data_IF_505721428222
#
_entry.id   IF_505721428222
#
_cell.length_a   1.000
_cell.length_b   1.000
_cell.length_c   1.000
_cell.angle_alpha   90.00
_cell.angle_beta   90.00
_cell.angle_gamma   90.00
#
_symmetry.space_group_name_H-M   'P 1'
#
loop_
_entity.id
_entity.type
_entity.pdbx_description
1 polymer ?
#
# COMPACT_ATOMS: atom_id res chain seq x y z
N UNK A 1 -25.48 -4.13 -6.66
CA UNK A 1 -24.79 -3.22 -5.63
C UNK A 1 -24.25 -3.73 -4.66
N UNK A 2 -23.09 -4.18 -4.25
CA UNK A 2 -22.29 -5.07 -3.18
C UNK A 2 -22.70 -4.58 -1.94
N UNK A 3 -23.44 -5.32 -1.13
CA UNK A 3 -24.30 -5.04 0.25
C UNK A 3 -23.17 -4.46 1.19
N UNK A 4 -23.06 -4.38 2.62
CA UNK A 4 -21.95 -3.71 3.36
C UNK A 4 -21.48 -4.52 3.90
N UNK A 5 -21.55 -6.18 4.09
CA UNK A 5 -20.34 -7.17 4.55
C UNK A 5 -19.88 -7.57 3.11
N UNK A 6 -20.16 -7.06 2.20
CA UNK A 6 -19.16 -7.68 0.81
C UNK A 6 -17.94 -6.41 0.97
N UNK A 7 -18.52 -4.82 1.28
CA UNK A 7 -17.68 -3.91 0.87
C UNK A 7 -16.78 -3.97 2.48
N UNK A 8 -17.29 -4.00 3.62
CA UNK A 8 -16.38 -4.60 4.60
C UNK A 8 -15.35 -5.49 4.48
N UNK A 9 -15.74 -6.52 3.88
CA UNK A 9 -14.70 -8.04 3.68
C UNK A 9 -13.38 -7.58 2.94
N UNK A 10 -14.06 -6.42 1.46
CA UNK A 10 -12.86 -6.09 0.61
C UNK A 10 -12.12 -5.19 1.33
N UNK A 11 -12.65 -4.21 2.04
CA UNK A 11 -11.89 -3.24 2.85
C UNK A 11 -10.58 -3.70 4.19
N UNK A 12 -11.09 -4.81 4.77
CA UNK A 12 -10.20 -5.73 5.68
C UNK A 12 -9.24 -6.41 4.46
N UNK A 13 -9.70 -7.03 4.11
CA UNK A 13 -8.67 -7.69 2.95
C UNK A 13 -7.27 -7.02 2.18
N UNK A 14 -7.90 -5.38 2.07
CA UNK A 14 -7.20 -4.63 1.19
C UNK A 14 -5.86 -3.46 2.78
N UNK A 15 -7.11 -3.60 3.52
CA UNK A 15 -5.81 -3.47 4.60
C UNK A 15 -4.70 -4.78 5.08
N UNK A 16 -4.83 -5.78 5.25
CA UNK A 16 -4.25 -7.08 5.14
C UNK A 16 -2.95 -7.05 4.24
N UNK A 17 -3.26 -6.45 2.83
CA UNK A 17 -2.44 -6.61 1.73
C UNK A 17 -1.48 -5.20 2.10
N UNK A 18 -1.97 -4.49 2.44
CA UNK A 18 -1.45 -3.13 3.00
C UNK A 18 -0.03 -3.17 3.89
N UNK A 19 -0.68 -3.51 5.12
CA UNK A 19 0.39 -3.98 6.13
C UNK A 19 1.47 -4.84 5.68
N UNK A 20 1.23 -6.36 4.77
CA UNK A 20 2.19 -7.59 4.70
C UNK A 20 3.27 -6.51 3.41
N UNK A 21 2.17 -5.47 2.18
CA UNK A 21 3.44 -4.81 0.84
C UNK A 21 4.13 -4.01 1.78
N UNK A 22 3.41 -3.45 3.41
CA UNK A 22 4.22 -2.24 3.81
C UNK A 22 5.81 -3.08 4.61
N UNK A 23 5.30 -4.49 5.22
CA UNK A 23 6.38 -4.99 5.94
C UNK A 23 7.70 -5.61 4.80
N UNK A 24 7.07 -6.02 3.85
CA UNK A 24 7.89 -6.18 2.75
C UNK A 24 9.31 -5.06 1.90
N UNK A 25 8.31 -4.04 1.45
CA UNK A 25 8.88 -3.00 1.21
C UNK A 25 10.13 -2.28 2.39
N UNK A 26 9.94 -2.33 3.36
CA UNK A 26 10.72 -2.13 4.62
C UNK A 26 11.74 -2.91 4.91
N UNK A 27 11.94 -4.16 4.76
CA UNK A 27 12.91 -4.93 4.51
C UNK A 27 13.64 -4.53 3.56
N UNK A 28 13.22 -5.20 2.32
CA UNK A 28 13.74 -4.28 1.25
C UNK A 28 14.64 -2.75 0.70
N UNK A 29 14.77 -1.84 1.61
CA UNK A 29 14.41 -0.50 2.01
C UNK A 29 15.75 -0.93 2.61
N UNK A 30 16.07 -1.76 4.19
CA UNK A 30 16.56 -1.89 4.76
C UNK A 30 18.08 -3.35 3.91
N UNK A 31 17.98 -3.57 3.30
CA UNK A 31 18.79 -4.74 2.66
C UNK A 31 19.55 -3.50 1.63
N UNK A 32 18.29 -2.41 0.81
CA UNK A 32 19.33 -1.71 0.20
C UNK A 32 20.09 -0.14 1.01
N UNK A 33 19.86 -0.23 1.86
CA UNK A 33 20.36 1.18 3.16
C UNK A 33 21.58 0.32 3.66
N UNK A 34 21.26 -0.83 3.78
CA UNK A 34 22.22 -1.63 5.08
C UNK A 34 23.41 -2.42 4.85
N UNK A 35 23.74 -2.62 2.98
CA UNK A 35 24.39 -3.59 2.61
C UNK A 35 25.39 -3.19 1.47
N UNK A 36 26.21 -4.09 0.75
CA UNK A 36 27.00 -3.49 -0.16
C UNK A 36 27.04 -3.24 -1.16
N UNK A 37 26.06 -2.32 -1.69
CA UNK A 37 25.68 -1.59 -2.57
C UNK A 37 26.10 0.01 -2.10
N UNK A 38 27.54 0.26 -2.25
CA UNK A 38 28.00 1.77 -2.01
C UNK A 38 27.78 1.74 -3.33
N UNK A 39 27.39 3.32 -3.62
CA UNK A 39 27.79 4.26 -4.60
C UNK A 39 26.37 4.69 -5.53
N UNK A 40 26.49 5.44 -6.33
CA UNK A 40 25.32 6.02 -7.17
C UNK A 40 24.25 4.58 -7.30
N UNK A 41 24.48 3.94 -8.27
CA UNK A 41 23.50 2.36 -8.68
C UNK A 41 22.70 2.50 -7.22
N UNK A 42 23.75 1.94 -5.86
CA UNK A 42 22.93 1.54 -4.70
C UNK A 42 21.86 2.85 -4.06
N UNK A 43 22.88 4.19 -4.20
CA UNK A 43 21.73 5.19 -3.95
C UNK A 43 20.58 5.59 -4.73
N UNK A 44 20.53 5.14 -6.37
CA UNK A 44 19.29 5.27 -6.53
C UNK A 44 18.84 4.01 -6.65
N UNK A 45 19.48 2.35 -6.19
CA UNK A 45 17.86 1.82 -6.05
C UNK A 45 17.21 2.00 -4.52
N UNK A 46 17.72 2.49 -3.85
CA UNK A 46 17.65 2.94 -2.31
C UNK A 46 16.32 3.94 -2.63
N UNK A 47 16.46 5.18 -3.24
CA UNK A 47 15.86 5.85 -3.83
C UNK A 47 14.32 5.30 -4.13
N UNK A 48 14.49 4.68 -5.50
CA UNK A 48 13.38 3.99 -6.10
C UNK A 48 12.41 3.20 -5.10
N UNK A 49 13.53 2.45 -4.22
CA UNK A 49 12.42 1.49 -3.32
C UNK A 49 11.73 2.54 -1.77
N UNK A 50 12.56 3.65 -1.92
CA UNK A 50 11.62 4.61 -0.97
C UNK A 50 10.05 4.92 -2.02
N UNK A 51 10.88 5.53 -3.32
CA UNK A 51 9.40 5.97 -3.91
C UNK A 51 8.54 4.84 -4.49
N UNK A 52 8.47 3.61 -4.44
CA UNK A 52 7.70 2.42 -4.46
C UNK A 52 6.81 2.51 -3.10
N UNK A 53 7.45 2.25 -1.93
CA UNK A 53 6.64 2.44 -0.84
C UNK A 53 6.08 3.35 -0.87
N UNK A 54 6.14 4.88 -1.21
CA UNK A 54 5.22 5.77 -1.23
C UNK A 54 4.02 5.41 -2.12
N UNK A 55 4.39 5.27 -3.36
CA UNK A 55 3.55 5.52 -4.54
C UNK A 55 2.31 3.80 -3.82
N UNK A 56 3.20 2.97 -3.53
CA UNK A 56 2.05 1.42 -2.94
C UNK A 56 1.50 2.10 -1.77
N UNK A 57 1.57 3.13 -0.88
CA UNK A 57 1.07 3.60 0.02
C UNK A 57 -0.44 4.56 -0.69
N UNK A 58 0.08 5.27 -1.44
CA UNK A 58 -1.10 6.11 -2.01
C UNK A 58 -2.21 4.69 -3.23
N UNK A 59 -1.80 4.27 -3.35
CA UNK A 59 -2.56 2.79 -4.10
C UNK A 59 -3.54 2.63 -3.09
N UNK A 60 -3.44 2.01 -2.47
CA UNK A 60 -3.81 1.10 -0.94
C UNK A 60 -4.95 2.54 -0.27
N UNK A 61 -4.69 3.68 -0.04
CA UNK A 61 -5.24 5.17 0.09
C UNK A 61 -6.38 4.57 -0.48
N UNK A 62 -6.13 5.20 -1.94
CA UNK A 62 -6.92 5.69 -2.87
C UNK A 62 -8.14 4.07 -3.38
N UNK A 63 -7.53 3.41 -3.05
CA UNK A 63 -8.53 1.68 -2.98
C UNK A 63 -10.02 1.92 -1.93
N UNK A 64 -9.20 2.06 -0.24
CA UNK A 64 -10.07 2.39 1.09
C UNK A 64 -10.59 3.41 0.37
N UNK A 65 -10.28 4.76 0.00
CA UNK A 65 -11.45 5.71 -0.21
C UNK A 65 -12.44 5.85 -1.17
N UNK A 66 -12.35 4.56 -2.19
CA UNK A 66 -13.12 4.45 -2.88
C UNK A 66 -14.20 2.95 -2.59
N UNK A 67 -13.81 2.08 -1.80
CA UNK A 67 -14.77 1.68 -0.79
C UNK A 67 -15.36 2.44 0.18
N UNK A 68 -14.88 3.49 1.04
CA UNK A 68 -15.49 3.95 1.87
C UNK A 68 -16.45 5.41 0.98
N UNK A 69 -16.65 5.57 -0.10
CA UNK A 69 -17.40 6.31 -1.20
C UNK A 69 -18.70 5.25 -1.56
N UNK A 70 -18.26 4.27 -2.04
CA UNK A 70 -19.39 3.02 -2.40
C UNK A 70 -20.19 2.64 -1.03
N UNK A 71 -19.61 2.66 0.22
CA UNK A 71 -20.80 2.25 1.21
C UNK A 71 -21.19 3.49 1.72
N UNK A 72 -21.11 4.73 1.46
CA UNK A 72 -21.82 6.26 1.76
C UNK A 72 -22.91 6.36 0.59
N UNK A 73 -22.76 5.89 -0.43
CA UNK A 73 -23.58 5.81 -1.63
C UNK A 73 -24.90 4.76 -1.06
N UNK A 74 -24.49 3.31 -0.99
CA UNK A 74 -24.98 2.46 -0.72
C UNK A 74 -26.09 2.60 0.53
N UNK A 75 -25.65 3.79 1.85
CA UNK A 75 -26.30 4.29 2.51
C UNK A 75 -27.57 5.08 2.67
N UNK A 76 -27.70 5.77 1.53
CA UNK A 76 -28.63 6.52 1.01
C UNK A 76 -30.39 6.20 0.45
N UNK A 77 -30.29 4.84 1.00
CA UNK A 77 -31.28 4.15 0.90
C UNK A 77 -32.48 3.59 1.38
#
# INVERSE_FOLDING_TARGET
MPTKDEVEAARRQIERLSDECEADLRELIRLTEGGALKGPEGDKLAADMRQWQRDTKNYFRAALDTLHELRTQGASL
#
